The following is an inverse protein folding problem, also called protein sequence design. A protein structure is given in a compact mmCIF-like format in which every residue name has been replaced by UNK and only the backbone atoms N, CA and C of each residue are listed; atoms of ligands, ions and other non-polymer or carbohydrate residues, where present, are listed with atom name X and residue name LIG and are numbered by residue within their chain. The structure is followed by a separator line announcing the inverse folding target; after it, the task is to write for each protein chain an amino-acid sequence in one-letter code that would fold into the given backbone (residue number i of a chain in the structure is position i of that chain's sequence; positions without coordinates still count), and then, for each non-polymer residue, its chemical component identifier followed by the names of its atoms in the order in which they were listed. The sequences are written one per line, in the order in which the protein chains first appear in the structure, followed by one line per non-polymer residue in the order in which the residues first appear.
data_IF_375821820813
#
_entry.id   IF_375821820813
#
_cell.length_a   1.000
_cell.length_b   1.000
_cell.length_c   1.000
_cell.angle_alpha   90.00
_cell.angle_beta   90.00
_cell.angle_gamma   90.00
#
_symmetry.space_group_name_H-M   'P 1'
#
loop_
_entity.id
_entity.type
_entity.pdbx_description
1 polymer ?
#
# COMPACT_ATOMS: atom_id res chain seq x y z
N UNK A 1 9.69 -12.76 3.11
CA UNK A 1 10.23 -11.77 3.18
C UNK A 1 11.06 -11.24 4.37
N UNK A 2 12.14 -10.56 4.41
CA UNK A 2 12.34 -10.43 5.80
C UNK A 2 11.69 -9.08 5.99
N UNK A 3 11.97 -8.30 7.05
CA UNK A 3 11.72 -6.82 7.51
C UNK A 3 12.65 -5.78 7.06
N UNK A 4 13.78 -6.44 7.31
CA UNK A 4 14.45 -5.04 6.17
C UNK A 4 14.21 -5.41 5.29
N UNK A 5 13.66 -6.42 4.29
CA UNK A 5 13.35 -6.19 2.79
C UNK A 5 12.02 -5.26 2.64
N UNK A 6 11.52 -5.16 3.55
CA UNK A 6 9.93 -5.13 3.78
C UNK A 6 10.01 -3.50 3.31
N UNK A 7 10.80 -2.76 4.36
CA UNK A 7 10.72 -1.12 4.23
C UNK A 7 11.73 -1.27 3.09
N UNK A 8 12.40 -1.47 2.84
CA UNK A 8 13.48 -0.95 1.26
C UNK A 8 12.55 -1.13 -0.16
N UNK A 9 11.67 -1.95 0.23
CA UNK A 9 10.93 -2.03 -1.11
C UNK A 9 9.32 -0.88 -1.27
N UNK A 10 9.33 -0.63 0.27
CA UNK A 10 7.99 0.74 0.50
C UNK A 10 8.91 2.23 0.27
N UNK A 11 10.04 2.28 0.78
CA UNK A 11 11.20 3.12 0.78
C UNK A 11 11.00 3.38 -0.99
N UNK A 12 11.58 2.34 -1.36
CA UNK A 12 12.15 2.65 -2.77
C UNK A 12 10.63 2.92 -3.62
N UNK A 13 9.04 2.19 -3.51
CA UNK A 13 8.06 2.69 -3.92
C UNK A 13 7.19 3.83 -3.98
N UNK A 14 7.64 4.35 -2.86
CA UNK A 14 7.04 5.93 -2.41
C UNK A 14 8.44 7.06 -3.13
N UNK A 15 9.46 6.54 -3.63
CA UNK A 15 10.45 7.45 -4.04
C UNK A 15 9.53 7.92 -5.61
N UNK A 16 9.59 9.02 -5.56
CA UNK A 16 8.96 10.02 -6.83
C UNK A 16 10.26 9.36 -8.20
N UNK A 17 11.26 9.08 -7.91
CA UNK A 17 11.96 8.61 -8.90
C UNK A 17 11.94 7.20 -9.44
N UNK A 18 11.25 6.65 -8.53
CA UNK A 18 11.31 5.45 -8.43
C UNK A 18 10.56 4.67 -10.30
N UNK A 19 11.14 3.51 -10.76
CA UNK A 19 11.00 2.74 -12.11
C UNK A 19 9.74 1.98 -11.61
N UNK A 20 9.57 2.02 -10.27
CA UNK A 20 8.59 0.71 -9.67
C UNK A 20 7.02 1.30 -9.96
N UNK A 21 6.03 1.02 -11.18
CA UNK A 21 4.55 1.39 -11.21
C UNK A 21 3.53 0.87 -9.92
N UNK A 22 3.68 -0.64 -10.21
CA UNK A 22 3.05 -1.65 -9.39
C UNK A 22 3.31 -1.88 -8.43
N UNK A 23 2.66 -2.28 -7.11
CA UNK A 23 2.99 -2.58 -6.05
C UNK A 23 1.92 -3.82 -5.23
N UNK A 24 2.17 -5.06 -6.02
CA UNK A 24 1.53 -6.44 -5.28
C UNK A 24 1.54 -6.43 -3.68
N UNK A 25 0.22 -6.40 -3.03
CA UNK A 25 0.21 -6.89 -1.33
C UNK A 25 -0.77 -7.90 -1.56
N UNK A 26 -0.79 -8.33 -0.59
CA UNK A 26 -1.77 -9.59 0.23
C UNK A 26 -3.20 -8.66 1.01
N UNK A 27 -4.39 -8.19 1.15
CA UNK A 27 -5.00 -8.01 1.83
C UNK A 27 -4.52 -8.15 3.03
N UNK A 28 -4.46 -9.38 3.69
CA UNK A 28 -4.09 -9.58 4.96
C UNK A 28 -2.51 -9.58 5.73
N UNK A 29 -1.36 -9.70 4.28
CA UNK A 29 -0.24 -9.91 4.73
C UNK A 29 0.84 -8.38 5.13
N UNK A 30 -0.40 -7.10 4.82
CA UNK A 30 0.50 -6.04 5.23
C UNK A 30 -0.74 -5.39 6.59
N UNK A 31 -0.77 -6.29 7.29
CA UNK A 31 -1.23 -5.94 8.87
C UNK A 31 -0.09 -5.00 9.66
N UNK A 32 0.95 -4.87 9.25
CA UNK A 32 1.79 -4.09 9.99
C UNK A 32 1.44 -2.44 9.16
N UNK A 33 0.80 -1.91 9.42
CA UNK A 33 0.50 -0.15 9.43
C UNK A 33 1.74 0.57 7.66
N UNK A 34 1.57 -0.25 6.76
CA UNK A 34 2.57 0.23 6.11
C UNK A 34 1.78 1.59 5.21
N UNK A 35 3.08 2.17 4.80
CA UNK A 35 2.44 3.71 4.45
C UNK A 35 2.41 4.01 2.52
N UNK A 36 1.82 3.42 1.95
CA UNK A 36 1.99 3.78 0.23
C UNK A 36 1.74 4.67 -0.30
N UNK A 37 2.03 6.12 0.01
CA UNK A 37 1.91 7.67 -0.63
C UNK A 37 2.48 7.69 -1.66
N UNK A 38 3.16 6.80 -2.13
CA UNK A 38 3.51 6.59 -3.28
C UNK A 38 2.54 6.67 -4.92
N UNK A 39 1.46 5.51 -4.22
CA UNK A 39 0.31 5.01 -5.34
C UNK A 39 -0.75 6.07 -5.03
N UNK A 40 -1.23 5.80 -5.68
CA UNK A 40 -2.97 6.73 -5.81
C UNK A 40 -4.07 5.74 -6.19
N UNK A 41 -3.65 4.68 -6.55
CA UNK A 41 -4.77 3.76 -7.46
C UNK A 41 -4.77 2.39 -6.77
N UNK A 42 -5.67 2.43 -5.89
CA UNK A 42 -5.83 1.01 -5.33
C UNK A 42 -7.03 -0.21 -6.12
N UNK A 43 -6.81 -1.32 -6.29
CA UNK A 43 -7.46 -2.28 -6.49
C UNK A 43 -7.79 -3.16 -5.99
N UNK A 44 -8.93 -3.71 -5.49
CA UNK A 44 -9.07 -5.03 -4.59
C UNK A 44 -9.37 -6.30 -5.96
N UNK A 45 -8.36 -7.15 -5.60
CA UNK A 45 -8.86 -8.44 -6.91
C UNK A 45 -9.81 -8.96 -6.06
N UNK A 46 -9.56 -9.65 -4.70
CA UNK A 46 -10.47 -10.33 -3.37
C UNK A 46 -10.75 -9.67 -2.55
N UNK A 47 -12.15 -9.01 -2.58
CA UNK A 47 -12.20 -8.38 -1.39
C UNK A 47 -12.68 -9.42 0.13
N UNK A 48 -12.34 -8.85 1.10
CA UNK A 48 -12.49 -10.03 1.91
C UNK A 48 -13.78 -10.00 2.68
N UNK A 49 -13.72 -11.45 3.66
CA UNK A 49 -15.38 -11.41 4.32
C UNK A 49 -15.44 -10.35 5.23
N UNK A 50 -14.00 -9.88 6.18
CA UNK A 50 -14.23 -8.75 6.80
C UNK A 50 -14.01 -7.45 6.21
N UNK A 51 -14.88 -6.76 6.22
CA UNK A 51 -15.05 -5.44 5.99
C UNK A 51 -14.15 -4.29 6.38
N UNK A 52 -13.75 -5.01 7.60
CA UNK A 52 -12.39 -3.90 8.23
C UNK A 52 -10.87 -4.54 7.89
N UNK A 53 -11.12 -5.10 7.51
CA UNK A 53 -9.69 -5.65 6.69
C UNK A 53 -9.25 -4.74 5.06
N UNK A 54 -10.50 -5.17 4.41
CA UNK A 54 -10.49 -3.95 3.17
C UNK A 54 -10.44 -2.42 3.82
N UNK A 55 -10.77 -1.95 4.54
CA UNK A 55 -10.96 -0.55 5.08
C UNK A 55 -9.16 -0.24 5.40
N UNK A 56 -8.55 -1.00 6.50
CA UNK A 56 -7.06 -1.44 6.65
C UNK A 56 -6.58 -1.45 5.59
N UNK A 57 -6.54 -2.12 4.65
CA UNK A 57 -6.07 -1.94 3.06
C UNK A 57 -6.17 -0.54 2.24
N UNK A 58 -7.36 -0.21 2.33
CA UNK A 58 -7.23 1.04 1.82
C UNK A 58 -6.88 2.03 2.79
N UNK A 59 -6.51 2.10 3.55
CA UNK A 59 -5.75 3.08 4.73
C UNK A 59 -4.40 3.15 4.95
N UNK A 60 -3.53 2.28 3.79
CA UNK A 60 -2.57 2.15 3.06
C UNK A 60 -2.14 2.95 2.13
N UNK A 61 -3.22 3.70 1.24
CA UNK A 61 -3.23 4.96 0.68
C UNK A 61 -3.36 5.85 0.51
N UNK A 62 -5.02 5.90 1.05
CA UNK A 62 -5.74 6.99 1.74
C UNK A 62 -4.98 6.75 3.38
N UNK A 63 -4.11 8.47 3.57
CA UNK A 63 -3.69 8.62 4.80
C UNK A 63 -3.15 9.68 4.34
N UNK A 64 -2.89 10.20 6.00
CA UNK A 64 -1.62 11.65 6.09
C UNK A 64 -1.09 11.84 5.31
N UNK A 65 -0.26 12.69 4.82
CA UNK A 65 0.93 12.93 3.79
C UNK A 65 0.39 12.12 2.46
N UNK A 66 -0.76 11.97 1.60
CA UNK A 66 -1.23 11.79 0.59
C UNK A 66 -1.36 13.10 0.04
N UNK A 67 -1.03 13.29 -1.37
CA UNK A 67 -1.00 14.20 -1.81
C UNK A 67 -1.77 14.50 -3.08
N UNK A 68 -1.52 13.56 -3.66
CA UNK A 68 -2.37 12.88 -4.92
C UNK A 68 -4.18 12.38 -4.96
N UNK A 69 -4.43 13.15 -6.02
CA UNK A 69 -6.12 12.03 -5.64
C UNK A 69 -6.24 10.68 -5.86
N UNK A 70 -7.11 10.03 -5.13
CA UNK A 70 -7.04 8.90 -4.69
C UNK A 70 -7.99 7.82 -5.30
N UNK A 71 -8.08 6.98 -5.99
CA UNK A 71 -9.19 5.84 -6.69
C UNK A 71 -9.35 4.93 -6.16
#
# INVERSE_FOLDING_TARGET
MTIKKRAKVVESFNNKDSKEWIFMLSSKAGGCGLNLIGANRLIMFDPDWNPANDDQAMARVWRDGQKKPCY
#
